data_IF_341356404327
#
_entry.id   IF_341356404327
#
_cell.length_a   1.000
_cell.length_b   1.000
_cell.length_c   1.000
_cell.angle_alpha   90.00
_cell.angle_beta   90.00
_cell.angle_gamma   90.00
#
_symmetry.space_group_name_H-M   'P 1'
#
loop_
_entity.id
_entity.type
_entity.pdbx_description
1 polymer ?
#
# COMPACT_ATOMS: atom_id res chain seq x y z
N UNK A 1 12.26 24.37 -32.46
CA UNK A 1 12.00 23.72 -31.04
C UNK A 1 13.02 24.50 -30.49
N UNK A 2 12.58 24.80 -29.09
CA UNK A 2 13.78 25.04 -27.84
C UNK A 2 13.79 23.79 -26.97
N UNK A 3 15.44 23.45 -27.19
CA UNK A 3 15.50 22.01 -26.40
C UNK A 3 15.26 22.60 -24.93
N UNK A 4 14.39 21.73 -24.46
CA UNK A 4 14.14 21.45 -22.81
C UNK A 4 14.96 20.17 -22.44
N UNK A 5 15.66 20.88 -21.37
CA UNK A 5 16.77 19.51 -20.27
C UNK A 5 15.71 19.44 -18.80
N UNK A 6 15.45 17.95 -18.71
CA UNK A 6 15.05 17.39 -17.20
C UNK A 6 15.55 16.94 -16.46
N UNK A 7 15.62 17.10 -15.05
CA UNK A 7 17.01 16.40 -13.95
C UNK A 7 15.58 15.86 -13.23
N UNK A 8 15.83 14.34 -13.16
CA UNK A 8 14.91 13.80 -12.29
C UNK A 8 15.85 12.81 -11.35
N UNK A 9 15.26 12.46 -10.34
CA UNK A 9 15.67 12.15 -9.03
C UNK A 9 14.49 10.96 -8.91
N UNK A 10 14.73 9.47 -8.67
CA UNK A 10 13.89 8.64 -7.76
C UNK A 10 15.43 8.42 -6.20
N UNK A 11 14.25 8.63 -5.49
CA UNK A 11 14.58 8.50 -4.40
C UNK A 11 13.73 6.81 -3.29
N UNK A 12 14.56 6.25 -2.44
CA UNK A 12 13.46 5.39 -1.52
C UNK A 12 12.71 6.39 -1.03
N UNK A 13 11.47 6.28 -0.10
CA UNK A 13 10.87 6.63 0.80
C UNK A 13 9.89 5.57 1.65
N UNK A 14 9.48 6.55 2.84
CA UNK A 14 8.68 5.92 3.67
C UNK A 14 7.71 6.65 3.48
N UNK A 15 6.20 5.91 3.38
CA UNK A 15 4.92 6.54 3.20
C UNK A 15 4.17 6.09 4.23
N UNK A 16 3.28 7.51 4.79
CA UNK A 16 2.15 6.92 5.73
C UNK A 16 0.89 7.03 5.10
N UNK A 17 -0.18 5.76 4.79
CA UNK A 17 -0.85 5.90 4.43
C UNK A 17 -2.23 5.95 5.13
N UNK A 18 -3.40 6.66 5.06
CA UNK A 18 -4.84 6.64 5.09
C UNK A 18 -5.20 5.81 4.39
N UNK A 19 -6.34 4.90 4.98
CA UNK A 19 -6.72 3.86 4.10
C UNK A 19 -8.25 3.75 4.57
N UNK A 20 -9.00 3.80 3.19
CA UNK A 20 -10.56 3.53 3.27
C UNK A 20 -11.33 2.65 2.67
N UNK A 21 -11.93 1.50 3.05
CA UNK A 21 -12.52 0.91 2.09
C UNK A 21 -14.04 1.00 1.89
N UNK A 22 -14.64 1.31 1.04
CA UNK A 22 -16.14 1.30 0.47
C UNK A 22 -16.41 1.14 -0.63
N UNK A 23 -17.63 -0.12 -0.36
CA UNK A 23 -18.19 -1.07 -1.09
C UNK A 23 -16.88 -1.70 -2.13
N UNK A 24 -16.10 -2.61 -1.18
CA UNK A 24 -15.12 -3.89 -1.16
C UNK A 24 -14.21 -2.75 -2.64
N UNK A 25 -13.85 -1.46 -1.98
CA UNK A 25 -12.51 -0.85 -3.09
C UNK A 25 -12.15 -0.23 -2.20
N UNK A 26 -10.67 -0.84 -1.95
CA UNK A 26 -9.64 0.09 -1.02
C UNK A 26 -9.27 1.48 -1.72
N UNK A 27 -9.39 2.52 -1.32
CA UNK A 27 -8.77 4.15 -1.34
C UNK A 27 -7.77 4.38 -0.50
N UNK A 28 -6.20 4.65 -1.16
CA UNK A 28 -5.26 5.03 -0.05
C UNK A 28 -5.37 6.81 -0.02
N UNK A 29 -5.00 7.57 0.89
CA UNK A 29 -4.28 8.45 0.81
C UNK A 29 -2.66 8.79 1.27
N UNK A 30 -1.47 9.70 0.21
CA UNK A 30 -0.64 9.63 1.44
C UNK A 30 -0.57 10.62 2.25
N UNK A 31 -0.81 10.39 3.56
CA UNK A 31 -0.67 11.51 4.78
C UNK A 31 0.78 11.73 5.15
N UNK A 32 1.89 11.30 4.68
CA UNK A 32 3.17 11.83 4.80
C UNK A 32 4.30 10.82 4.34
N UNK A 33 5.41 11.63 3.85
CA UNK A 33 6.23 11.00 3.04
C UNK A 33 7.95 11.51 3.65
N UNK A 34 8.44 10.47 4.27
CA UNK A 34 9.88 10.93 4.40
C UNK A 34 11.03 10.11 3.47
N UNK A 35 11.74 11.04 3.38
CA UNK A 35 12.81 10.13 2.15
C UNK A 35 13.77 9.91 3.27
N UNK A 36 14.66 8.14 2.83
CA UNK A 36 15.46 7.29 3.16
C UNK A 36 16.76 7.90 2.57
N UNK A 37 17.54 7.82 3.47
CA UNK A 37 19.13 8.11 3.26
C UNK A 37 20.22 7.01 2.90
N UNK A 38 21.15 7.06 1.96
CA UNK A 38 21.36 6.08 2.13
C UNK A 38 22.63 5.41 3.26
N UNK A 39 22.49 4.85 3.78
CA UNK A 39 23.50 3.86 4.56
C UNK A 39 24.63 4.11 4.59
N UNK A 40 25.30 4.79 5.83
CA UNK A 40 26.69 5.29 6.01
C UNK A 40 27.42 4.60 6.97
N UNK A 41 26.90 3.49 7.14
CA UNK A 41 27.68 2.23 7.83
C UNK A 41 27.23 1.26 7.19
N UNK A 42 26.61 0.42 6.06
CA UNK A 42 26.46 -0.04 5.30
C UNK A 42 27.28 -0.33 4.11
N UNK A 43 27.47 -1.22 3.59
CA UNK A 43 28.07 -1.40 2.36
C UNK A 43 27.05 -0.41 1.03
N UNK A 44 27.80 -0.31 -0.23
CA UNK A 44 26.88 0.75 -1.43
C UNK A 44 25.78 0.39 -1.38
N UNK A 45 24.79 1.06 -1.33
CA UNK A 45 23.32 1.02 -1.88
C UNK A 45 22.31 0.34 -1.34
N UNK A 46 22.16 0.50 0.02
CA UNK A 46 21.85 0.05 1.79
C UNK A 46 20.79 1.45 1.53
N UNK A 47 19.65 1.48 1.80
CA UNK A 47 19.16 2.77 2.47
C UNK A 47 18.43 2.47 3.73
N UNK A 48 18.26 3.45 4.77
CA UNK A 48 18.01 3.03 6.00
C UNK A 48 17.27 4.87 6.55
N UNK A 49 16.38 4.47 7.16
CA UNK A 49 16.03 5.08 8.02
C UNK A 49 15.13 4.89 8.98
N UNK A 50 15.46 5.51 10.64
CA UNK A 50 15.02 5.48 11.60
C UNK A 50 14.15 6.34 12.15
N UNK A 51 12.98 6.18 12.75
CA UNK A 51 11.94 7.10 13.58
C UNK A 51 12.14 7.25 15.09
N UNK A 52 12.56 8.40 15.43
CA UNK A 52 12.18 8.54 16.69
C UNK A 52 11.04 8.30 18.01
N UNK A 53 9.70 8.31 16.94
CA UNK A 53 8.45 7.60 17.13
C UNK A 53 7.98 7.36 16.10
N UNK A 54 7.47 5.80 16.84
CA UNK A 54 6.41 5.07 15.64
C UNK A 54 4.87 4.78 16.16
N UNK A 55 4.32 5.20 15.45
CA UNK A 55 2.53 5.17 15.64
C UNK A 55 2.05 3.89 15.26
N UNK A 56 2.23 2.57 16.03
CA UNK A 56 1.90 1.50 15.62
C UNK A 56 0.28 1.70 16.14
N UNK A 57 -0.72 0.84 14.65
CA UNK A 57 -1.69 0.38 14.97
C UNK A 57 -3.03 1.98 15.18
N UNK A 58 -2.13 2.93 14.94
CA UNK A 58 -3.06 4.38 14.74
C UNK A 58 -3.37 5.34 16.12
N UNK A 59 -2.81 4.29 17.20
CA UNK A 59 -2.97 4.36 18.74
C UNK A 59 -1.79 4.78 18.98
N UNK A 60 -1.42 3.67 19.09
CA UNK A 60 0.23 3.13 20.39
C UNK A 60 1.51 4.10 19.90
N UNK A 61 1.62 4.91 20.27
CA UNK A 61 3.35 5.47 20.39
C UNK A 61 4.04 4.67 20.88
N UNK A 62 4.80 4.21 20.02
CA UNK A 62 6.42 3.27 20.59
C UNK A 62 7.31 4.50 20.17
N UNK A 63 8.36 4.91 21.57
CA UNK A 63 9.24 5.68 21.50
C UNK A 63 10.25 4.70 21.59
N UNK A 64 11.12 5.27 19.93
CA UNK A 64 12.09 4.44 19.49
C UNK A 64 13.86 4.35 19.82
N UNK A 65 13.95 4.74 21.16
CA UNK A 65 15.16 5.11 22.07
C UNK A 65 16.06 4.18 21.56
N UNK A 66 17.23 5.07 21.10
CA UNK A 66 18.68 4.86 20.71
C UNK A 66 19.49 3.92 22.24
N UNK A 67 20.00 2.45 22.01
CA UNK A 67 19.90 1.44 22.44
C UNK A 67 21.32 1.57 23.27
N UNK A 68 21.65 1.50 24.33
CA UNK A 68 23.25 1.42 24.24
C UNK A 68 24.17 -0.19 23.88
N UNK A 69 25.21 -0.04 22.90
CA UNK A 69 25.58 -1.40 21.97
C UNK A 69 25.91 -2.51 22.54
N UNK A 70 25.20 -2.65 23.59
CA UNK A 70 25.66 -3.77 24.56
C UNK A 70 25.01 -4.93 24.00
N UNK A 71 23.95 -5.23 23.43
CA UNK A 71 23.06 -6.30 22.56
C UNK A 71 22.85 -5.84 21.44
N UNK A 72 22.97 -6.68 20.42
CA UNK A 72 22.87 -6.86 19.02
C UNK A 72 21.71 -7.66 18.35
N UNK A 73 21.35 -8.22 19.27
CA UNK A 73 20.05 -8.68 19.21
C UNK A 73 18.70 -8.15 18.30
N UNK A 74 18.35 -8.00 17.45
CA UNK A 74 17.04 -7.35 16.89
C UNK A 74 17.09 -5.26 17.23
N UNK A 75 18.69 -5.30 16.69
CA UNK A 75 19.25 -3.94 16.92
C UNK A 75 20.03 -3.74 15.43
N UNK A 76 19.13 -2.33 14.79
CA UNK A 76 20.10 -2.05 13.53
C UNK A 76 20.85 -0.74 13.95
N UNK A 77 22.23 -0.65 13.01
CA UNK A 77 22.85 1.00 13.37
C UNK A 77 22.75 1.65 12.57
N UNK A 78 22.04 2.64 12.76
CA UNK A 78 21.56 4.07 11.98
C UNK A 78 22.32 4.92 12.16
N UNK A 79 22.56 5.57 11.20
CA UNK A 79 23.02 7.35 11.54
C UNK A 79 22.40 7.96 11.63
N UNK A 80 22.81 8.92 12.89
CA UNK A 80 21.93 9.63 13.25
C UNK A 80 21.34 10.89 12.37
N UNK A 81 22.01 10.84 11.22
CA UNK A 81 21.72 11.56 10.46
C UNK A 81 20.36 11.52 9.32
N UNK A 82 20.60 10.25 9.43
CA UNK A 82 19.20 9.27 9.46
C UNK A 82 17.65 9.25 9.95
N UNK A 83 17.74 9.81 10.98
CA UNK A 83 16.66 9.57 11.86
C UNK A 83 15.47 10.80 11.77
N UNK A 84 13.96 10.58 11.73
CA UNK A 84 13.06 11.02 11.35
C UNK A 84 13.17 11.95 10.10
N UNK A 85 14.32 11.98 9.49
CA UNK A 85 14.73 12.99 7.82
C UNK A 85 15.76 11.79 8.02
N UNK A 86 16.24 12.08 6.41
CA UNK A 86 17.65 12.07 5.67
C UNK A 86 18.19 12.97 4.81
N UNK A 87 19.17 13.07 4.42
CA UNK A 87 19.64 14.24 3.30
C UNK A 87 19.56 13.65 2.21
N UNK A 88 19.44 14.30 1.33
CA UNK A 88 19.37 13.82 -0.20
C UNK A 88 20.74 13.63 -0.53
N UNK A 89 21.58 14.22 0.27
CA UNK A 89 22.66 14.41 -0.53
C UNK A 89 24.02 12.86 -0.35
N UNK A 90 24.49 13.31 -1.48
CA UNK A 90 25.17 12.15 -1.34
C UNK A 90 26.57 11.88 -0.32
N UNK A 91 26.94 11.01 -0.13
CA UNK A 91 28.10 10.55 1.05
C UNK A 91 29.55 11.37 0.81
N UNK A 92 29.46 12.41 1.56
CA UNK A 92 30.98 12.54 1.83
C UNK A 92 31.79 11.93 2.06
N UNK A 93 33.17 11.73 1.07
CA UNK A 93 33.80 10.61 1.38
C UNK A 93 34.90 10.77 2.28
N UNK A 94 34.89 9.90 3.51
CA UNK A 94 36.03 9.82 4.68
C UNK A 94 35.00 10.35 5.88
N UNK A 95 34.43 11.19 6.05
CA UNK A 95 33.69 11.16 7.32
C UNK A 95 32.31 10.07 7.94
N UNK A 96 33.10 9.09 8.83
CA UNK A 96 32.28 8.20 9.88
C UNK A 96 31.21 9.38 10.34
N UNK A 97 30.15 9.41 10.02
CA UNK A 97 29.04 9.99 10.87
C UNK A 97 28.75 8.80 12.00
N UNK A 98 28.32 10.13 13.14
CA UNK A 98 28.02 9.17 14.57
C UNK A 98 26.95 8.60 14.04
N UNK A 99 26.65 7.56 15.00
CA UNK A 99 25.67 6.27 14.68
C UNK A 99 24.91 6.07 16.30
N UNK A 100 23.98 5.64 16.40
CA UNK A 100 23.07 4.55 17.06
C UNK A 100 22.45 3.65 17.00
N UNK A 101 22.10 2.77 18.28
CA UNK A 101 20.94 1.77 17.67
C UNK A 101 19.93 1.54 17.61
N UNK A 102 19.22 1.53 17.00
CA UNK A 102 17.79 1.63 17.68
C UNK A 102 16.91 -0.54 16.99
N UNK A 103 16.08 -0.34 17.16
CA UNK A 103 15.29 -1.60 17.73
C UNK A 103 14.56 -1.63 16.09
N UNK A 104 14.53 -2.97 15.86
CA UNK A 104 14.72 -3.06 13.95
C UNK A 104 13.33 -3.19 13.82
N UNK A 105 12.06 -2.93 14.90
CA UNK A 105 11.11 -2.51 14.47
C UNK A 105 10.79 -0.95 14.13
N UNK A 106 12.06 0.32 14.52
CA UNK A 106 11.74 1.21 14.46
C UNK A 106 12.46 1.78 13.08
N UNK A 107 12.98 0.51 12.29
CA UNK A 107 13.99 1.31 11.49
C UNK A 107 13.48 0.24 9.87
N UNK A 108 12.88 1.29 8.89
CA UNK A 108 12.96 1.03 7.56
C UNK A 108 14.16 0.75 6.94
N UNK A 109 14.55 -0.26 6.25
CA UNK A 109 15.85 -0.78 5.25
C UNK A 109 15.31 -1.24 4.02
N UNK A 110 15.63 0.01 2.83
CA UNK A 110 15.76 -1.00 1.45
C UNK A 110 17.00 -1.75 1.23
N UNK A 111 17.29 -3.05 1.71
CA UNK A 111 18.47 -3.64 1.09
C UNK A 111 19.42 -3.05 -0.24
N UNK A 112 20.51 -3.53 0.34
CA UNK A 112 21.84 -3.74 -1.08
C UNK A 112 20.50 -4.43 -2.53
N UNK A 113 20.58 -5.64 -2.12
CA UNK A 113 19.99 -6.27 -3.28
C UNK A 113 19.19 -5.76 -4.07
N UNK A 114 17.94 -5.16 -3.90
CA UNK A 114 17.23 -4.61 -4.72
C UNK A 114 17.36 -3.32 -5.15
N UNK A 115 18.25 -2.77 -4.67
CA UNK A 115 19.00 -1.65 -5.16
C UNK A 115 19.90 -1.79 -6.67
N UNK A 116 20.58 -2.92 -5.94
CA UNK A 116 21.50 -3.56 -7.34
C UNK A 116 20.74 -4.20 -8.71
N UNK A 117 19.40 -4.73 -8.09
CA UNK A 117 18.76 -4.90 -9.44
C UNK A 117 17.96 -3.73 -9.86
N UNK A 118 17.12 -2.71 -8.80
CA UNK A 118 16.52 -1.75 -9.90
C UNK A 118 17.78 -0.70 -10.72
N UNK A 119 18.39 -0.25 -10.23
CA UNK A 119 19.33 0.52 -10.58
C UNK A 119 19.75 0.09 -12.04
N UNK A 120 20.50 -0.93 -12.34
CA UNK A 120 20.42 -1.27 -13.59
C UNK A 120 19.43 -1.52 -14.65
N UNK A 121 18.19 -1.69 -14.06
CA UNK A 121 17.33 -2.00 -15.28
C UNK A 121 16.88 -0.68 -15.59
N UNK A 122 16.87 0.24 -14.27
CA UNK A 122 16.26 1.16 -14.51
C UNK A 122 17.41 2.28 -15.87
N UNK A 123 18.37 1.87 -15.63
CA UNK A 123 19.98 2.28 -16.59
C UNK A 123 19.67 1.50 -17.87
N UNK A 124 19.25 0.65 -17.96
CA UNK A 124 18.96 -0.16 -19.31
C UNK A 124 18.04 0.77 -20.31
N UNK A 125 16.49 0.55 -19.88
CA UNK A 125 15.74 1.79 -20.29
C UNK A 125 15.81 3.49 -20.44
N UNK A 126 16.34 3.96 -19.69
CA UNK A 126 16.34 5.31 -19.54
C UNK A 126 17.79 5.64 -20.17
N UNK A 127 19.12 4.83 -19.79
CA UNK A 127 20.04 5.81 -20.44
C UNK A 127 20.46 5.31 -21.83
N UNK A 128 20.86 6.31 -22.55
CA UNK A 128 21.20 6.34 -23.81
C UNK A 128 19.75 6.58 -24.99
N UNK A 129 18.65 6.37 -23.92
CA UNK A 129 17.26 6.60 -24.57
C UNK A 129 17.07 8.08 -25.40
N UNK A 130 16.94 7.39 -26.78
CA UNK A 130 16.90 8.47 -27.84
C UNK A 130 15.69 8.39 -29.09
N UNK A 131 15.42 9.37 -29.62
CA UNK A 131 14.54 9.63 -30.40
C UNK A 131 15.04 10.16 -31.90
N UNK A 132 14.85 9.17 -32.93
CA UNK A 132 15.17 9.82 -34.53
C UNK A 132 14.04 9.78 -35.53
N UNK A 133 14.19 10.88 -35.71
CA UNK A 133 12.95 11.63 -36.73
C UNK A 133 13.09 11.40 -37.85
N UNK A 134 12.63 10.64 -39.10
CA UNK A 134 12.65 10.26 -40.29
C UNK A 134 11.18 10.56 -41.02
N UNK A 135 11.10 11.51 -41.61
CA UNK A 135 9.66 11.84 -42.88
C UNK A 135 8.32 11.44 -41.75
N UNK A 136 8.04 12.43 -40.93
CA UNK A 136 7.83 12.57 -39.78
C UNK A 136 7.04 11.31 -39.09
N UNK A 137 8.12 10.11 -39.24
CA UNK A 137 8.00 9.04 -38.18
C UNK A 137 9.03 8.81 -37.17
N UNK A 138 9.10 8.79 -35.66
CA UNK A 138 9.91 8.67 -34.88
C UNK A 138 10.24 7.08 -34.75
N UNK A 139 11.12 7.02 -34.44
CA UNK A 139 12.46 5.66 -34.09
C UNK A 139 12.72 5.97 -33.14
N UNK A 140 12.98 4.93 -32.06
CA UNK A 140 13.41 4.72 -30.74
C UNK A 140 12.94 4.25 -29.61
N UNK A 141 13.30 3.76 -28.67
CA UNK A 141 12.69 3.12 -27.26
C UNK A 141 11.37 3.45 -27.24
N UNK A 142 10.43 2.38 -26.84
CA UNK A 142 9.19 2.52 -26.46
C UNK A 142 8.92 3.73 -25.13
N UNK A 143 10.10 3.98 -23.79
CA UNK A 143 10.27 5.08 -23.39
C UNK A 143 10.71 6.05 -23.57
N UNK A 144 11.40 5.97 -24.62
CA UNK A 144 12.19 7.33 -25.23
C UNK A 144 10.80 7.97 -25.82
N UNK A 145 9.74 6.99 -26.82
CA UNK A 145 8.65 7.41 -27.06
C UNK A 145 7.61 8.20 -26.30
N UNK A 146 7.36 7.53 -25.23
CA UNK A 146 6.12 7.69 -24.07
C UNK A 146 7.07 9.04 -23.57
N UNK A 147 7.81 9.50 -23.35
CA UNK A 147 8.64 10.46 -22.46
C UNK A 147 8.44 11.94 -23.58
N UNK A 148 8.73 11.58 -25.10
CA UNK A 148 8.89 12.91 -25.63
C UNK A 148 7.47 12.98 -26.22
N UNK A 149 6.60 12.28 -26.31
CA UNK A 149 4.94 12.52 -26.88
C UNK A 149 5.05 13.38 -28.08
N UNK A 150 5.70 12.72 -29.18
CA UNK A 150 5.62 13.79 -30.29
C UNK A 150 6.23 15.36 -30.08
N UNK A 151 6.95 15.21 -29.81
CA UNK A 151 7.41 16.74 -29.12
C UNK A 151 6.73 17.92 -28.37
N UNK A 152 5.87 17.00 -27.76
CA UNK A 152 4.98 17.73 -27.36
C UNK A 152 5.59 17.54 -25.20
N UNK A 153 6.82 17.20 -25.45
CA UNK A 153 7.21 16.99 -23.69
C UNK A 153 6.96 18.22 -22.63
N UNK A 154 6.64 18.21 -21.58
CA UNK A 154 6.64 19.34 -20.74
C UNK A 154 6.90 18.76 -19.30
N UNK A 155 6.93 19.90 -18.36
CA UNK A 155 7.78 19.31 -16.91
C UNK A 155 6.02 17.97 -16.31
N UNK A 156 5.13 18.30 -16.34
CA UNK A 156 3.78 17.83 -15.82
C UNK A 156 3.28 16.71 -16.86
N UNK A 157 4.04 16.10 -18.54
CA UNK A 157 4.00 15.04 -18.47
C UNK A 157 5.21 14.01 -18.20
N UNK A 158 6.97 14.98 -17.89
CA UNK A 158 7.85 13.97 -17.33
C UNK A 158 6.74 13.85 -15.97
N UNK A 159 7.09 14.57 -14.93
CA UNK A 159 6.93 14.18 -13.62
C UNK A 159 5.49 13.03 -13.77
N UNK A 160 4.56 13.12 -14.53
CA UNK A 160 3.52 12.00 -14.90
C UNK A 160 4.08 10.27 -15.13
N UNK A 161 4.77 10.84 -15.70
CA UNK A 161 5.99 9.35 -16.39
C UNK A 161 6.71 8.97 -14.73
N UNK A 162 7.31 9.82 -14.44
CA UNK A 162 8.41 9.33 -13.37
C UNK A 162 6.97 8.91 -12.57
N UNK A 163 5.84 9.74 -12.08
CA UNK A 163 5.14 9.10 -10.64
C UNK A 163 4.75 7.82 -10.79
N UNK A 164 4.18 7.58 -11.97
CA UNK A 164 3.72 6.36 -12.59
C UNK A 164 4.31 5.13 -12.84
N UNK A 165 5.70 5.42 -12.57
CA UNK A 165 7.51 4.67 -12.89
C UNK A 165 7.53 4.23 -11.43
N UNK A 166 7.29 5.12 -10.15
CA UNK A 166 7.45 5.01 -9.13
C UNK A 166 6.39 4.63 -8.73
N UNK A 167 4.79 4.65 -8.97
CA UNK A 167 3.60 3.75 -8.56
C UNK A 167 4.08 2.45 -8.83
N UNK A 168 4.06 2.06 -9.97
CA UNK A 168 4.35 0.66 -10.54
C UNK A 168 5.54 -0.26 -9.73
N UNK A 169 6.80 0.38 -9.22
CA UNK A 169 7.72 -0.01 -8.68
C UNK A 169 7.49 -0.34 -6.98
N UNK A 170 6.59 0.76 -6.64
CA UNK A 170 6.32 0.50 -5.37
C UNK A 170 4.98 -0.47 -5.16
N UNK A 171 4.12 -0.91 -6.32
CA UNK A 171 3.30 -1.90 -6.31
C UNK A 171 3.41 -3.01 -6.44
N UNK A 172 4.82 -3.24 -7.44
CA UNK A 172 5.57 -4.29 -7.21
C UNK A 172 6.40 -4.78 -5.74
N UNK A 173 6.98 -3.53 -5.61
CA UNK A 173 7.92 -4.19 -4.30
C UNK A 173 6.67 -4.45 -2.95
N UNK A 174 5.67 -4.28 -2.68
CA UNK A 174 4.36 -4.51 -1.87
C UNK A 174 3.94 -5.58 -2.44
N UNK A 175 3.83 -6.36 -3.56
CA UNK A 175 3.51 -7.65 -3.73
C UNK A 175 4.73 -8.75 -4.03
N UNK A 176 5.84 -8.67 -3.95
CA UNK A 176 6.72 -9.62 -4.45
C UNK A 176 8.04 -9.35 -3.25
N UNK A 177 7.58 -8.46 -1.96
CA UNK A 177 8.88 -8.53 -1.07
C UNK A 177 9.27 -9.70 -0.15
N UNK A 178 10.29 -9.85 0.23
CA UNK A 178 10.89 -11.04 0.65
C UNK A 178 9.96 -11.59 1.62
N UNK A 179 9.19 -11.26 2.29
CA UNK A 179 7.96 -11.26 2.92
C UNK A 179 6.54 -11.23 2.97
N UNK A 180 6.67 -11.62 1.71
CA UNK A 180 5.12 -11.33 1.25
C UNK A 180 4.57 -9.85 1.17
N UNK A 181 3.01 -9.57 0.72
CA UNK A 181 1.86 -8.90 1.16
C UNK A 181 1.65 -7.91 2.42
N UNK A 182 2.28 -9.12 3.59
CA UNK A 182 1.54 -8.88 4.89
C UNK A 182 2.68 -8.35 5.68
N UNK A 183 3.54 -8.21 5.47
CA UNK A 183 4.74 -7.99 6.04
C UNK A 183 4.83 -6.15 6.17
N UNK A 184 5.01 -5.76 5.24
CA UNK A 184 4.90 -4.19 4.43
C UNK A 184 3.78 -3.47 5.06
N UNK A 185 2.76 -3.87 5.68
CA UNK A 185 1.65 -2.94 6.04
C UNK A 185 1.32 -3.39 7.66
N UNK A 186 2.42 -1.93 8.71
CA UNK A 186 1.95 -2.66 9.97
C UNK A 186 0.87 -1.19 10.59
N UNK A 187 -0.43 -2.54 10.15
CA UNK A 187 -1.76 -1.45 10.33
C UNK A 187 -2.76 -2.12 11.26
N UNK A 188 -3.65 -1.10 12.54
CA UNK A 188 -4.87 -2.03 12.59
C UNK A 188 -5.76 -1.86 11.99
N UNK A 189 -6.71 -2.99 11.41
CA UNK A 189 -8.10 -2.67 11.04
C UNK A 189 -8.41 -1.99 12.33
N UNK A 190 -9.40 -1.12 12.26
CA UNK A 190 -10.06 -0.47 12.97
C UNK A 190 -11.81 -0.84 12.76
N UNK A 191 -11.76 -1.19 11.60
CA UNK A 191 -13.35 -1.80 11.81
C UNK A 191 -13.26 -3.20 10.29
N UNK A 192 -13.34 -4.32 11.21
CA UNK A 192 -13.78 -5.64 10.08
C UNK A 192 -14.97 -5.77 9.93
N UNK A 193 -15.18 -5.36 8.76
CA UNK A 193 -16.71 -6.17 8.42
C UNK A 193 -16.36 -6.97 7.77
N UNK A 194 -16.94 -8.42 7.87
CA UNK A 194 -17.15 -9.25 7.52
C UNK A 194 -18.23 -9.55 6.51
N UNK A 195 -18.19 -9.03 4.80
CA UNK A 195 -18.87 -9.51 3.65
C UNK A 195 -19.49 -10.46 3.76
N UNK A 196 -20.21 -11.12 4.39
CA UNK A 196 -21.41 -12.41 4.33
C UNK A 196 -21.99 -12.24 3.02
N UNK A 197 -21.86 -12.68 1.90
CA UNK A 197 -22.65 -12.67 0.63
C UNK A 197 -23.62 -14.03 0.60
N UNK A 198 -24.76 -13.75 1.67
CA UNK A 198 -25.70 -14.88 1.84
C UNK A 198 -26.61 -15.34 0.70
N UNK A 199 -26.24 -16.44 0.18
CA UNK A 199 -26.63 -17.06 -1.54
C UNK A 199 -27.98 -17.46 -0.74
N UNK A 200 -29.02 -16.73 -0.46
CA UNK A 200 -30.56 -17.73 0.15
C UNK A 200 -30.73 -18.37 -1.07
N UNK A 201 -30.99 -18.60 -1.63
CA UNK A 201 -31.39 -20.01 -2.76
C UNK A 201 -30.31 -21.27 -2.97
N UNK A 202 -29.06 -20.95 -1.60
CA UNK A 202 -28.29 -22.14 -1.25
C UNK A 202 -28.73 -22.43 -0.13
N UNK A 203 -29.37 -22.10 0.58
CA UNK A 203 -29.61 -22.13 1.90
C UNK A 203 -31.42 -22.74 2.03
N UNK A 204 -31.99 -22.42 0.83
CA UNK A 204 -33.70 -22.88 1.09
C UNK A 204 -33.85 -24.30 0.61
N UNK A 205 -32.71 -24.57 0.09
CA UNK A 205 -32.55 -26.76 -0.24
C UNK A 205 -32.27 -27.01 1.09
N UNK A 206 -31.37 -26.77 1.98
CA UNK A 206 -31.78 -27.70 3.20
C UNK A 206 -32.23 -27.41 4.39
N UNK A 207 -32.69 -25.90 3.78
CA UNK A 207 -34.48 -26.05 4.87
C UNK A 207 -35.74 -26.32 4.34
N UNK A 208 -35.63 -27.10 3.15
CA UNK A 208 -36.74 -27.15 2.08
C UNK A 208 -36.61 -28.77 3.10
N UNK A 209 -35.32 -29.71 2.76
CA UNK A 209 -35.43 -31.12 3.09
C UNK A 209 -35.38 -30.88 4.64
N UNK A 210 -34.92 -30.29 4.88
CA UNK A 210 -35.37 -30.89 6.92
C UNK A 210 -36.85 -30.35 7.30
N UNK A 211 -37.66 -29.34 6.57
CA UNK A 211 -39.28 -29.44 6.77
C UNK A 211 -39.59 -30.79 6.24
N UNK A 212 -39.35 -31.65 5.18
CA UNK A 212 -39.26 -32.49 4.24
C UNK A 212 -39.90 -33.72 5.49
N UNK A 213 -38.37 -34.13 5.77
CA UNK A 213 -38.08 -35.03 6.73
C UNK A 213 -38.49 -34.95 8.26
N UNK A 214 -38.80 -33.75 8.46
CA UNK A 214 -39.27 -33.67 9.98
C UNK A 214 -41.27 -33.69 9.67
N UNK A 215 -41.82 -33.99 8.81
CA UNK A 215 -43.17 -33.92 8.56
C UNK A 215 -43.86 -35.81 8.68
N UNK A 216 -43.56 -36.63 9.01
CA UNK A 216 -43.61 -37.91 9.08
C UNK A 216 -44.81 -38.56 10.27
N UNK A 217 -44.23 -37.67 11.20
CA UNK A 217 -45.03 -38.28 12.72
C UNK A 217 -46.28 -37.01 13.12
N UNK A 218 -46.23 -35.74 13.05
CA UNK A 218 -46.95 -35.23 13.35
C UNK A 218 -48.79 -34.49 12.16
N UNK A 219 -49.17 -36.01 11.99
CA UNK A 219 -50.40 -35.84 11.05
C UNK A 219 -51.30 -35.31 11.46
N UNK A 220 -51.37 -34.05 12.43
CA UNK A 220 -52.65 -33.63 13.19
C UNK A 220 -52.89 -32.17 11.94
N UNK A 221 -54.08 -31.73 11.75
CA UNK A 221 -54.29 -30.64 11.22
C UNK A 221 -54.22 -29.68 12.04
N UNK A 222 -53.21 -29.03 11.91
CA UNK A 222 -52.43 -27.63 11.95
C UNK A 222 -52.37 -26.40 10.64
N UNK A 223 -53.22 -25.67 10.89
CA UNK A 223 -53.58 -24.67 10.13
C UNK A 223 -51.88 -23.76 9.98
N UNK A 224 -51.18 -23.81 8.91
CA UNK A 224 -50.01 -23.69 8.70
C UNK A 224 -50.53 -22.08 8.57
N UNK A 225 -51.49 -21.59 8.14
CA UNK A 225 -51.49 -20.12 7.54
C UNK A 225 -50.62 -19.29 8.46
N UNK A 226 -50.67 -19.26 9.84
CA UNK A 226 -49.55 -18.23 10.63
C UNK A 226 -48.51 -18.34 10.20
N UNK A 227 -47.78 -19.31 10.14
CA UNK A 227 -46.26 -19.73 9.88
C UNK A 227 -46.12 -18.80 8.02
N UNK A 228 -46.69 -18.88 7.39
CA UNK A 228 -46.73 -18.08 5.67
C UNK A 228 -46.86 -16.39 6.27
N UNK A 229 -47.71 -16.18 6.65
CA UNK A 229 -47.91 -14.51 7.49
C UNK A 229 -46.51 -14.07 7.92
N UNK A 230 -46.10 -15.13 8.58
CA UNK A 230 -44.35 -14.39 9.38
C UNK A 230 -43.50 -15.16 8.96
N UNK A 231 -43.63 -15.68 7.39
CA UNK A 231 -41.86 -15.81 6.55
C UNK A 231 -42.55 -14.21 5.64
N UNK A 232 -43.55 -14.03 5.22
CA UNK A 232 -43.83 -13.21 4.29
C UNK A 232 -43.43 -11.27 5.54
N UNK A 233 -43.38 -11.36 6.71
CA UNK A 233 -43.59 -10.10 7.56
C UNK A 233 -41.90 -10.44 7.73
N UNK A 234 -40.85 -11.28 8.00
CA UNK A 234 -39.41 -11.35 8.03
C UNK A 234 -39.00 -10.79 6.38
N UNK A 235 -39.23 -11.75 5.31
CA UNK A 235 -38.88 -11.44 4.10
C UNK A 235 -39.56 -9.71 3.86
N UNK A 236 -40.83 -9.25 4.63
CA UNK A 236 -40.56 -7.64 4.39
C UNK A 236 -39.86 -6.57 5.19
N UNK A 237 -39.41 -6.74 6.29
CA UNK A 237 -38.68 -6.39 6.96
C UNK A 237 -36.85 -6.35 6.80
N UNK A 238 -36.56 -7.64 6.18
CA UNK A 238 -35.38 -7.58 5.74
C UNK A 238 -34.79 -6.26 4.24
N UNK A 239 -36.08 -6.51 3.73
CA UNK A 239 -36.34 -5.59 2.44
C UNK A 239 -35.99 -3.76 2.86
N UNK A 240 -36.50 -3.74 4.02
CA UNK A 240 -36.52 -2.43 4.21
C UNK A 240 -35.59 -2.08 5.13
N UNK A 241 -35.10 -2.54 6.07
CA UNK A 241 -33.87 -2.66 6.83
C UNK A 241 -32.51 -2.39 5.61
N UNK A 242 -32.50 -3.39 4.79
CA UNK A 242 -31.52 -3.03 3.57
C UNK A 242 -31.16 -2.00 3.23
N UNK A 243 -32.67 -1.25 2.58
CA UNK A 243 -32.53 0.21 2.07
C UNK A 243 -32.61 1.44 3.10
N UNK A 244 -32.89 1.12 4.11
CA UNK A 244 -31.81 2.31 4.87
C UNK A 244 -30.48 2.14 5.17
N UNK A 245 -30.22 1.14 5.24
CA UNK A 245 -28.61 0.77 5.82
C UNK A 245 -27.69 1.17 4.59
N UNK A 246 -28.37 1.04 3.59
CA UNK A 246 -27.67 1.59 2.30
C UNK A 246 -27.25 3.00 2.18
N UNK A 247 -28.08 3.63 2.95
CA UNK A 247 -28.06 5.02 2.81
C UNK A 247 -27.44 5.69 3.58
N UNK A 248 -26.58 5.17 4.69
CA UNK A 248 -26.02 5.44 5.77
C UNK A 248 -24.82 6.34 5.54
N UNK A 249 -24.79 7.56 5.05
CA UNK A 249 -23.64 8.16 5.51
C UNK A 249 -23.11 8.15 6.44
N UNK A 250 -22.01 7.60 6.80
CA UNK A 250 -21.40 7.41 8.30
C UNK A 250 -20.36 8.40 8.21
N UNK A 251 -21.06 9.94 8.70
CA UNK A 251 -20.21 10.70 9.23
C UNK A 251 -19.54 10.66 10.32
N UNK A 252 -18.41 10.61 10.55
CA UNK A 252 -17.15 10.15 11.86
C UNK A 252 -16.73 11.50 12.35
N UNK A 253 -17.74 12.11 13.42
CA UNK A 253 -17.44 13.38 14.13
C UNK A 253 -15.80 13.61 14.57
N UNK A 254 -14.97 14.31 14.36
CA UNK A 254 -14.08 14.35 15.33
C UNK A 254 -14.11 14.55 16.64
N UNK A 255 -13.47 13.89 17.61
CA UNK A 255 -12.57 14.68 18.85
C UNK A 255 -11.29 14.35 18.36
#
# INVERSE_FOLDING_TARGET
>A
MKPNAFQCHIFPCVRTYEASISKLVLEEEVVSEIPMGIDRFGGNGRYVLAASNLTQHGEKTVNCTPHPANDTAGLVLVALANVDSAPREPRSPGSQAPGAWYPEECVWVLGESPFRAIRPELRSYLEGASIQGYDNTYIGSIVAKNLWRNATISFGSVDTFMRNLTYVMTATMRNNGANGAADYIIGKVVLDITCIDVRWARLSFPVALVVEVVQPSIRQETDLSWFRDEIEDVARVSWTQLAQDGAGKATLERE
#
